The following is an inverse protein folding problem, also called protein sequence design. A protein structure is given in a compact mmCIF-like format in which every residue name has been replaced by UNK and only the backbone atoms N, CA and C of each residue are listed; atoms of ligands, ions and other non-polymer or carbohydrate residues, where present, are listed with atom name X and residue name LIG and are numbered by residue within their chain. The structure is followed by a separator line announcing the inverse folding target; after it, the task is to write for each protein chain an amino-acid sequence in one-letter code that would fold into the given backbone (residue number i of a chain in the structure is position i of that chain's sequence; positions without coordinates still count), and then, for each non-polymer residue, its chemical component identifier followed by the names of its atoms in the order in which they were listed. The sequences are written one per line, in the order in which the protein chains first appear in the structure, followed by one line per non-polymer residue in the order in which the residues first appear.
data_IF_684736937924
#
_entry.id   IF_684736937924
#
_cell.length_a   1.000
_cell.length_b   1.000
_cell.length_c   1.000
_cell.angle_alpha   90.00
_cell.angle_beta   90.00
_cell.angle_gamma   90.00
#
_symmetry.space_group_name_H-M   'P 1'
#
loop_
_entity.id
_entity.type
_entity.pdbx_description
1 polymer ?
#
# COMPACT_ATOMS: atom_id res chain seq x y z
N UNK A 1 15.62 41.71 0.71
CA UNK A 1 14.34 40.90 0.88
C UNK A 1 14.72 39.25 -0.10
N UNK A 2 15.75 38.33 0.93
CA UNK A 2 15.71 36.98 0.74
C UNK A 2 14.36 36.67 0.47
N UNK A 3 14.14 36.21 -0.67
CA UNK A 3 13.49 35.33 -1.40
C UNK A 3 13.55 33.68 -0.66
N UNK A 4 12.84 33.45 0.36
CA UNK A 4 13.02 31.85 1.07
C UNK A 4 12.38 30.76 -0.31
N UNK A 5 13.48 30.36 -0.69
CA UNK A 5 13.03 29.29 -1.74
C UNK A 5 12.28 28.30 -0.70
N UNK A 6 11.14 28.43 -0.97
CA UNK A 6 10.34 27.15 -0.25
C UNK A 6 10.84 25.59 -0.15
N UNK A 7 11.39 24.69 0.42
CA UNK A 7 11.63 23.32 0.06
C UNK A 7 11.21 22.74 -0.95
N UNK A 8 11.27 21.77 -1.88
CA UNK A 8 11.01 21.18 -3.05
C UNK A 8 10.45 19.92 -2.17
N UNK A 9 9.22 19.52 -2.25
CA UNK A 9 8.64 18.42 -2.11
C UNK A 9 9.14 17.26 -3.19
N UNK A 10 9.28 16.22 -2.34
CA UNK A 10 10.02 15.34 -2.93
C UNK A 10 8.77 14.63 -4.48
N UNK A 11 6.72 14.92 -4.10
CA UNK A 11 6.57 14.81 -5.45
C UNK A 11 6.74 16.07 -6.39
N UNK A 12 6.78 17.26 -5.88
CA UNK A 12 7.54 18.43 -6.95
C UNK A 12 8.51 18.02 -8.24
N UNK A 13 9.52 17.57 -6.87
CA UNK A 13 10.55 17.07 -7.64
C UNK A 13 10.17 15.85 -8.73
N UNK A 14 9.49 14.94 -8.24
CA UNK A 14 9.16 13.95 -9.10
C UNK A 14 8.14 14.31 -10.73
N UNK A 15 7.63 15.32 -10.34
CA UNK A 15 6.33 16.09 -11.09
C UNK A 15 7.01 16.63 -11.98
N UNK A 16 8.39 17.29 -11.72
CA UNK A 16 9.22 18.29 -12.59
C UNK A 16 10.06 16.82 -13.45
N UNK A 17 10.43 16.00 -13.03
CA UNK A 17 11.55 15.15 -13.49
C UNK A 17 10.07 14.60 -14.24
N UNK A 18 8.84 13.96 -14.06
CA UNK A 18 8.00 13.40 -15.30
C UNK A 18 7.24 14.13 -16.21
N UNK A 19 7.38 15.32 -15.87
CA UNK A 19 6.79 15.92 -16.96
C UNK A 19 8.30 16.46 -18.41
N UNK A 20 9.26 16.71 -17.76
CA UNK A 20 10.45 16.58 -18.07
C UNK A 20 11.05 15.47 -19.54
N UNK A 21 10.60 14.61 -18.42
CA UNK A 21 10.65 12.52 -19.53
C UNK A 21 9.78 12.44 -20.03
N UNK A 22 8.17 12.92 -20.02
CA UNK A 22 7.54 13.07 -20.98
C UNK A 22 7.98 13.79 -21.78
N UNK A 23 8.09 15.12 -22.15
CA UNK A 23 8.40 16.24 -23.13
C UNK A 23 9.43 15.54 -24.00
N UNK A 24 10.56 15.01 -23.58
CA UNK A 24 11.73 14.36 -24.17
C UNK A 24 11.05 13.18 -24.88
N UNK A 25 10.10 12.44 -24.31
CA UNK A 25 9.63 11.12 -25.23
C UNK A 25 8.83 11.81 -26.57
N UNK A 26 8.25 12.88 -26.02
CA UNK A 26 7.44 12.98 -27.32
C UNK A 26 7.98 14.32 -28.28
N UNK A 27 9.16 14.22 -27.85
CA UNK A 27 9.92 14.88 -29.08
C UNK A 27 10.91 13.80 -29.73
N UNK A 28 11.47 12.62 -28.87
CA UNK A 28 11.76 11.79 -29.61
C UNK A 28 10.34 10.86 -30.85
N UNK A 29 9.44 11.65 -30.94
CA UNK A 29 8.17 10.72 -31.59
C UNK A 29 7.77 9.58 -31.15
N UNK A 30 7.36 9.27 -29.75
CA UNK A 30 6.58 8.47 -29.07
C UNK A 30 5.79 8.30 -28.83
N UNK A 31 4.50 7.49 -29.17
CA UNK A 31 3.12 7.71 -28.81
C UNK A 31 3.12 7.37 -27.89
N UNK A 32 2.76 8.25 -26.66
CA UNK A 32 1.86 8.18 -25.25
C UNK A 32 0.68 7.30 -25.66
N UNK A 33 0.47 6.75 -24.53
CA UNK A 33 -1.43 6.07 -24.37
C UNK A 33 -2.28 7.33 -24.37
N UNK A 34 -3.56 7.23 -24.52
CA UNK A 34 -4.40 8.34 -24.24
C UNK A 34 -4.12 8.37 -22.33
N UNK A 35 -4.28 7.67 -21.84
CA UNK A 35 -4.26 7.54 -20.19
C UNK A 35 -2.77 8.53 -19.98
N UNK A 36 -1.79 8.22 -19.98
CA UNK A 36 -0.54 9.33 -19.81
C UNK A 36 -0.83 10.39 -20.75
N UNK A 37 -1.27 10.49 -21.85
CA UNK A 37 -1.12 12.17 -22.08
C UNK A 37 -2.39 12.98 -21.28
N UNK A 38 -3.60 12.25 -21.03
CA UNK A 38 -4.27 12.90 -20.02
C UNK A 38 -3.92 13.19 -18.36
N UNK A 39 -2.68 12.20 -17.95
CA UNK A 39 -2.65 12.37 -16.61
C UNK A 39 -1.22 13.66 -16.87
N UNK A 40 -0.39 13.47 -18.12
CA UNK A 40 0.61 14.86 -18.19
C UNK A 40 0.08 16.53 -18.61
N UNK A 41 -1.41 16.34 -18.95
CA UNK A 41 -2.26 17.66 -19.11
C UNK A 41 -2.58 17.96 -17.51
N UNK A 42 -2.95 17.20 -17.01
CA UNK A 42 -3.24 17.08 -15.42
C UNK A 42 -1.85 17.73 -14.59
N UNK A 43 -0.99 17.13 -14.81
CA UNK A 43 0.12 17.59 -13.70
C UNK A 43 0.63 18.94 -14.91
N UNK A 44 0.81 19.32 -15.74
CA UNK A 44 0.76 20.61 -16.56
C UNK A 44 0.08 21.28 -15.50
N UNK A 45 -1.50 21.66 -16.00
CA UNK A 45 -2.43 22.01 -15.45
C UNK A 45 -2.21 22.25 -13.42
N UNK A 46 -1.41 21.24 -13.00
CA UNK A 46 -1.35 21.02 -11.34
C UNK A 46 -0.01 21.82 -10.83
N UNK A 47 1.13 21.87 -12.34
CA UNK A 47 1.87 23.03 -12.12
C UNK A 47 2.14 24.29 -12.41
N UNK A 48 0.88 24.47 -13.32
CA UNK A 48 0.44 26.28 -13.94
C UNK A 48 -0.28 27.30 -13.12
N UNK A 49 -1.47 26.40 -12.11
CA UNK A 49 -2.41 26.82 -11.68
C UNK A 49 -2.29 27.61 -10.07
N UNK A 50 -1.36 26.65 -9.44
CA UNK A 50 -0.91 27.11 -7.99
C UNK A 50 -0.48 28.28 -7.79
N UNK A 51 0.44 28.98 -8.37
CA UNK A 51 0.56 30.49 -8.24
C UNK A 51 -0.72 31.23 -8.08
N UNK A 52 -1.73 30.99 -8.58
CA UNK A 52 -3.01 31.87 -8.10
C UNK A 52 -4.64 31.67 -8.12
N UNK A 53 -4.84 31.83 -6.44
CA UNK A 53 -5.78 32.30 -5.90
C UNK A 53 -7.62 32.27 -5.84
N UNK A 54 -7.59 31.33 -7.16
CA UNK A 54 -9.13 30.82 -7.37
C UNK A 54 -9.83 29.59 -6.87
N UNK A 55 -10.68 29.53 -5.93
CA UNK A 55 -11.37 28.25 -5.35
C UNK A 55 -12.26 27.68 -6.21
N UNK A 56 -12.42 28.27 -7.34
CA UNK A 56 -13.09 27.26 -8.17
C UNK A 56 -12.36 26.20 -9.21
N UNK A 57 -10.67 26.29 -8.87
CA UNK A 57 -10.24 25.13 -9.72
C UNK A 57 -10.23 24.38 -8.88
N UNK A 58 -10.55 23.99 -7.29
CA UNK A 58 -11.08 23.25 -6.65
C UNK A 58 -11.84 22.04 -7.40
N UNK A 59 -13.00 22.41 -8.07
CA UNK A 59 -13.59 21.54 -8.27
C UNK A 59 -13.42 20.55 -9.80
N UNK A 60 -12.22 21.34 -10.42
CA UNK A 60 -11.73 20.35 -11.55
C UNK A 60 -11.07 19.09 -10.56
N UNK A 61 -10.59 19.74 -9.76
CA UNK A 61 -9.44 18.34 -9.29
C UNK A 61 -10.67 17.49 -8.68
N UNK A 62 -11.44 18.23 -7.91
CA UNK A 62 -12.70 17.08 -7.27
C UNK A 62 -13.18 16.06 -8.31
N UNK A 63 -13.53 16.71 -9.99
CA UNK A 63 -14.22 15.70 -10.87
C UNK A 63 -12.95 14.74 -11.13
N UNK A 64 -11.69 15.32 -11.35
CA UNK A 64 -10.90 13.72 -11.65
C UNK A 64 -10.78 13.07 -10.43
N UNK A 65 -10.88 13.69 -9.13
CA UNK A 65 -10.67 12.45 -8.26
C UNK A 65 -11.91 11.09 -8.40
N UNK A 66 -12.88 11.59 -9.12
CA UNK A 66 -14.12 10.66 -9.56
C UNK A 66 -14.08 10.38 -10.72
N UNK A 67 -12.99 9.86 -11.81
CA UNK A 67 -13.48 9.40 -12.84
C UNK A 67 -12.00 8.90 -13.61
N UNK A 68 -11.27 7.83 -14.22
CA UNK A 68 -10.78 7.57 -14.68
C UNK A 68 -9.35 6.40 -14.08
N UNK A 69 -8.88 5.59 -15.49
CA UNK A 69 -7.58 4.59 -14.83
C UNK A 69 -6.81 5.51 -14.28
N UNK A 70 -6.27 5.33 -13.15
CA UNK A 70 -5.23 5.75 -12.28
C UNK A 70 -6.00 7.32 -11.86
N UNK A 71 -7.52 7.30 -11.19
CA UNK A 71 -8.25 8.45 -10.48
C UNK A 71 -7.23 8.29 -8.98
N UNK A 72 -6.56 6.73 -8.46
CA UNK A 72 -5.91 7.16 -7.13
C UNK A 72 -4.50 8.37 -7.42
N UNK A 73 -4.08 8.22 -8.60
CA UNK A 73 -2.78 9.01 -8.83
C UNK A 73 -2.80 10.12 -8.93
N UNK A 74 -4.52 10.76 -9.46
CA UNK A 74 -4.92 12.05 -9.58
C UNK A 74 -5.47 12.53 -7.90
N UNK A 75 -6.04 11.81 -7.38
CA UNK A 75 -5.98 12.09 -6.36
C UNK A 75 -4.84 12.05 -4.66
N UNK A 76 -3.81 11.05 -5.44
CA UNK A 76 -2.61 11.38 -4.38
C UNK A 76 -1.70 12.76 -4.90
N UNK A 77 -1.45 13.04 -5.90
CA UNK A 77 -0.96 14.40 -6.40
C UNK A 77 -2.22 15.71 -5.63
N UNK A 78 -3.28 15.01 -5.92
CA UNK A 78 -4.20 16.54 -5.39
C UNK A 78 -3.94 16.62 -3.58
N UNK A 79 -3.87 15.96 -2.72
CA UNK A 79 -3.94 15.57 -1.67
C UNK A 79 -2.28 16.18 -1.26
N UNK A 80 -1.23 15.62 -1.85
CA UNK A 80 0.24 16.65 -1.81
C UNK A 80 0.24 17.95 -2.20
N UNK A 81 -0.30 18.29 -3.36
CA UNK A 81 -0.37 19.71 -3.50
C UNK A 81 -1.40 20.40 -2.15
N UNK A 82 -2.59 20.41 -2.02
CA UNK A 82 -3.50 20.56 -0.54
C UNK A 82 -2.69 20.85 0.81
N UNK A 83 -1.56 19.33 0.84
CA UNK A 83 -0.95 19.09 1.79
C UNK A 83 0.06 20.60 2.10
N UNK A 84 1.05 20.56 0.75
CA UNK A 84 2.15 21.14 0.91
C UNK A 84 2.01 22.50 1.26
N UNK A 85 0.88 23.10 0.30
CA UNK A 85 0.29 24.67 0.45
C UNK A 85 -0.40 24.85 1.66
N UNK A 86 -0.76 24.34 2.16
CA UNK A 86 -1.67 24.05 3.19
C UNK A 86 -3.16 24.89 3.24
N UNK A 87 -3.36 24.42 2.00
CA UNK A 87 -4.93 25.24 1.93
C UNK A 87 -5.87 24.95 2.11
N UNK A 88 -5.74 23.62 2.84
CA UNK A 88 -6.79 23.65 3.82
C UNK A 88 -7.18 24.61 4.83
N UNK A 89 -6.25 25.48 5.24
CA UNK A 89 -5.98 26.15 6.21
C UNK A 89 -7.18 27.69 6.23
N UNK A 90 -7.71 27.80 7.79
CA UNK A 90 -8.35 29.59 7.64
C UNK A 90 -7.37 30.18 6.83
N UNK A 91 -6.51 30.49 7.26
CA UNK A 91 -5.48 31.48 6.79
C UNK A 91 -4.94 31.61 5.37
N UNK A 92 -5.45 30.42 4.81
CA UNK A 92 -5.33 30.17 3.26
C UNK A 92 -6.81 29.92 2.29
N UNK A 93 -8.02 30.42 3.04
CA UNK A 93 -8.89 30.27 2.35
C UNK A 93 -10.01 28.86 2.72
N UNK A 94 -9.55 27.57 3.68
CA UNK A 94 -10.28 26.88 3.60
C UNK A 94 -10.65 26.89 5.36
N UNK A 95 -11.61 25.26 5.42
CA UNK A 95 -12.27 25.43 6.83
C UNK A 95 -11.58 24.49 7.73
N UNK A 96 -10.40 24.31 7.84
CA UNK A 96 -9.84 22.69 8.69
C UNK A 96 -8.29 23.55 8.72
N UNK A 97 -8.21 23.14 10.15
CA UNK A 97 -7.22 23.37 11.54
C UNK A 97 -5.66 22.58 11.05
N UNK A 98 -5.88 21.35 10.48
CA UNK A 98 -5.07 20.48 10.28
C UNK A 98 -5.34 19.47 8.99
N UNK A 99 -3.57 19.25 8.31
CA UNK A 99 -4.19 18.48 7.29
C UNK A 99 -5.32 16.93 8.04
N UNK A 100 -5.24 16.53 9.05
CA UNK A 100 -5.67 15.46 9.66
C UNK A 100 -7.01 15.57 9.37
N UNK A 101 -7.79 16.58 9.81
CA UNK A 101 -9.12 17.31 10.06
C UNK A 101 -9.44 17.77 8.66
N UNK A 102 -8.89 18.08 7.89
CA UNK A 102 -9.47 18.05 6.36
C UNK A 102 -9.36 16.49 6.03
N UNK A 103 -8.66 15.75 5.93
CA UNK A 103 -8.73 14.49 5.25
C UNK A 103 -10.46 13.72 6.62
N UNK A 104 -9.91 13.55 7.76
CA UNK A 104 -11.30 13.02 8.15
C UNK A 104 -12.65 13.58 8.09
N UNK A 105 -12.93 15.26 8.67
CA UNK A 105 -13.85 15.97 8.23
C UNK A 105 -14.22 16.38 7.07
N UNK A 106 -12.96 16.81 6.19
CA UNK A 106 -13.67 17.47 5.03
C UNK A 106 -13.98 16.46 3.84
N UNK A 107 -12.77 15.29 3.75
CA UNK A 107 -12.85 14.21 2.91
C UNK A 107 -13.58 13.05 2.87
N UNK A 108 -13.80 13.01 4.59
CA UNK A 108 -14.27 11.47 5.11
C UNK A 108 -13.30 10.76 4.61
N UNK A 109 -11.92 10.21 4.87
CA UNK A 109 -10.94 9.20 4.54
C UNK A 109 -9.83 9.58 6.07
N UNK A 110 -9.37 8.57 6.32
CA UNK A 110 -8.65 8.26 7.36
C UNK A 110 -7.04 9.25 6.58
N UNK A 111 -6.50 10.00 7.53
CA UNK A 111 -5.06 10.65 7.17
C UNK A 111 -4.32 9.18 6.76
N UNK A 112 -4.20 8.34 7.48
CA UNK A 112 -3.18 7.07 6.74
C UNK A 112 -3.87 6.83 5.48
N UNK A 113 -5.02 6.69 5.12
CA UNK A 113 -5.23 6.30 3.65
C UNK A 113 -5.17 7.35 2.56
N UNK A 114 -5.38 8.94 3.17
CA UNK A 114 -4.38 9.83 2.59
C UNK A 114 -3.12 9.45 2.10
N UNK A 115 -2.41 9.51 3.09
CA UNK A 115 -0.82 9.72 2.96
C UNK A 115 -0.50 8.25 1.86
N UNK A 116 -1.42 6.92 1.91
CA UNK A 116 -1.12 5.91 1.14
C UNK A 116 -1.50 6.23 -0.47
N UNK A 117 -2.34 6.81 -0.68
CA UNK A 117 -2.81 7.79 -1.78
C UNK A 117 -1.43 8.70 -2.59
N UNK A 118 -0.97 9.35 -1.75
CA UNK A 118 0.62 9.88 -1.86
C UNK A 118 1.54 9.26 -2.63
N UNK A 119 1.70 8.56 -1.29
CA UNK A 119 2.97 7.26 -1.76
C UNK A 119 2.90 6.58 -3.17
N UNK A 120 1.03 6.07 -3.49
CA UNK A 120 0.68 5.68 -4.16
C UNK A 120 1.01 6.43 -5.90
N UNK A 121 0.67 7.47 -5.40
CA UNK A 121 0.80 8.75 -6.77
C UNK A 121 2.34 8.33 -7.00
N UNK A 122 3.43 8.82 -6.24
CA UNK A 122 4.37 9.14 -6.39
C UNK A 122 5.60 7.95 -6.87
N UNK A 123 4.58 6.22 -6.48
CA UNK A 123 5.50 5.24 -6.96
C UNK A 123 4.84 4.90 -8.60
N UNK A 124 3.55 4.99 -8.67
CA UNK A 124 3.44 5.61 -10.01
C UNK A 124 3.49 6.44 -11.22
N UNK A 125 4.19 7.06 -10.51
CA UNK A 125 4.92 8.57 -11.70
C UNK A 125 6.15 8.06 -11.98
N UNK A 126 7.11 7.24 -10.88
CA UNK A 126 8.58 7.22 -10.99
C UNK A 126 8.39 5.97 -12.14
N UNK A 127 7.67 5.18 -11.95
CA UNK A 127 7.12 3.97 -13.14
C UNK A 127 6.81 4.15 -14.14
N UNK A 128 6.17 5.20 -14.36
CA UNK A 128 5.84 6.28 -16.02
C UNK A 128 7.18 6.59 -16.25
N UNK A 129 7.88 7.27 -15.71
CA UNK A 129 9.34 8.07 -15.93
C UNK A 129 10.40 6.78 -16.56
N UNK A 130 10.27 5.48 -15.69
CA UNK A 130 10.98 4.41 -16.19
C UNK A 130 10.72 3.83 -17.50
N UNK A 131 9.93 3.85 -18.08
CA UNK A 131 9.09 4.05 -19.09
C UNK A 131 8.13 2.81 -19.30
N UNK A 132 7.56 2.01 -18.12
CA UNK A 132 6.99 1.01 -17.86
C UNK A 132 5.56 0.92 -18.29
N UNK A 133 4.92 0.14 -18.82
CA UNK A 133 3.38 0.30 -20.10
C UNK A 133 3.01 -0.60 -18.99
N UNK A 134 3.31 -1.48 -18.29
CA UNK A 134 2.16 -2.10 -17.20
C UNK A 134 2.25 -1.41 -15.57
N UNK A 135 1.11 -0.54 -15.69
CA UNK A 135 1.18 0.61 -14.42
C UNK A 135 0.66 -0.38 -13.06
N UNK A 136 0.60 0.17 -11.93
CA UNK A 136 -0.54 -0.27 -10.71
C UNK A 136 -1.74 -0.48 -10.82
N UNK A 137 -2.54 -0.70 -10.77
CA UNK A 137 -4.21 -0.85 -11.37
C UNK A 137 -4.81 -0.40 -10.18
N UNK A 138 -4.17 -0.16 -9.04
CA UNK A 138 -4.95 0.33 -7.36
C UNK A 138 -3.98 1.03 -6.83
N UNK A 139 -4.52 1.75 -6.08
CA UNK A 139 -3.59 2.54 -4.85
C UNK A 139 -2.70 1.54 -3.93
N UNK A 140 -3.35 0.76 -3.50
CA UNK A 140 -3.54 -0.91 -2.73
C UNK A 140 -1.69 -1.64 -3.27
N UNK A 141 -1.85 -1.97 -4.91
CA UNK A 141 -0.95 -2.27 -5.07
C UNK A 141 0.68 -1.30 -5.63
N UNK A 142 0.48 -0.09 -5.88
CA UNK A 142 1.13 1.14 -6.19
C UNK A 142 1.56 1.33 -4.64
N UNK A 143 0.91 1.52 -3.01
CA UNK A 143 1.50 1.42 -2.29
C UNK A 143 2.25 0.27 -1.39
N UNK A 144 2.09 -0.56 -1.66
CA UNK A 144 3.31 -1.83 -1.79
C UNK A 144 4.42 -2.08 -2.05
N UNK A 145 4.79 -0.81 -3.20
CA UNK A 145 6.05 -0.72 -3.98
C UNK A 145 6.84 -0.21 -2.73
N UNK A 146 8.45 -0.14 -2.42
CA UNK A 146 9.03 0.83 -2.05
C UNK A 146 8.75 1.59 -2.55
N UNK A 147 9.30 2.99 -1.90
CA UNK A 147 9.03 4.47 -2.23
C UNK A 147 10.63 4.64 -2.67
N UNK A 148 11.20 5.13 -3.40
CA UNK A 148 12.44 5.64 -3.65
C UNK A 148 12.75 6.78 -2.92
N UNK A 149 13.42 6.96 -1.46
CA UNK A 149 14.04 7.72 -1.31
C UNK A 149 15.34 7.77 -1.32
N UNK A 150 16.07 8.83 -1.52
CA UNK A 150 17.42 8.60 -1.75
C UNK A 150 17.91 9.96 -0.60
N UNK A 151 19.24 9.59 -0.06
CA UNK A 151 20.15 10.57 1.32
C UNK A 151 20.43 12.04 0.37
N UNK A 152 21.15 12.37 1.11
CA UNK A 152 21.73 13.81 0.46
C UNK A 152 22.81 14.16 -0.65
N UNK A 153 23.34 12.79 -0.36
CA UNK A 153 24.32 12.17 -1.18
C UNK A 153 23.61 11.70 -3.09
N UNK A 154 22.42 11.28 -3.06
CA UNK A 154 21.76 10.81 -4.11
C UNK A 154 21.51 8.98 -4.13
N UNK A 155 21.92 8.59 -3.41
CA UNK A 155 22.42 7.16 -2.86
C UNK A 155 20.92 6.49 -2.62
N UNK A 156 20.14 5.73 -3.09
CA UNK A 156 18.62 5.18 -2.65
C UNK A 156 18.97 4.54 -0.82
N UNK A 157 17.88 5.07 -0.24
CA UNK A 157 18.09 4.45 1.36
C UNK A 157 17.70 2.84 1.20
N UNK A 158 17.06 2.26 0.26
CA UNK A 158 16.57 1.54 0.21
C UNK A 158 17.13 0.50 -0.46
N UNK A 159 17.74 -0.84 -0.30
CA UNK A 159 17.97 -2.06 -0.98
C UNK A 159 17.20 -2.41 -2.12
N UNK A 160 16.40 -2.20 -2.26
CA UNK A 160 15.20 -2.33 -3.96
C UNK A 160 14.23 -0.79 -4.22
N UNK A 161 15.25 -0.84 -5.46
CA UNK A 161 14.26 0.54 -5.95
C UNK A 161 12.71 0.04 -6.48
N UNK A 162 11.71 1.19 -6.29
CA UNK A 162 10.80 1.19 -7.03
C UNK A 162 10.50 0.15 -8.46
N UNK A 163 11.04 0.48 -9.36
CA UNK A 163 11.12 0.34 -10.73
C UNK A 163 11.55 -1.48 -10.79
N UNK A 164 12.73 -1.91 -10.29
CA UNK A 164 13.36 -3.13 -9.64
C UNK A 164 12.30 -4.38 -9.13
N UNK A 165 11.53 -3.53 -8.10
CA UNK A 165 10.57 -4.52 -7.32
C UNK A 165 9.31 -4.54 -8.09
N UNK A 166 8.94 -3.32 -9.13
CA UNK A 166 7.83 -3.85 -9.71
C UNK A 166 8.57 -4.39 -11.25
N UNK A 167 9.67 -4.76 -11.98
CA UNK A 167 9.73 -5.79 -13.17
C UNK A 167 9.42 -6.68 -12.12
N UNK A 168 10.03 -7.34 -11.10
CA UNK A 168 10.34 -8.70 -10.46
C UNK A 168 8.59 -9.16 -10.10
N UNK A 169 7.84 -8.37 -9.78
CA UNK A 169 6.77 -8.14 -9.60
C UNK A 169 5.64 -8.80 -10.71
N UNK A 170 6.05 -7.98 -12.00
CA UNK A 170 5.45 -8.10 -13.31
C UNK A 170 5.42 -9.58 -13.62
N UNK A 171 7.16 -9.93 -13.68
CA UNK A 171 7.56 -11.51 -14.39
C UNK A 171 7.38 -12.55 -13.01
N UNK A 172 6.82 -12.36 -11.52
CA UNK A 172 6.65 -13.10 -10.83
C UNK A 172 4.84 -13.83 -11.04
N UNK A 173 3.98 -12.51 -12.01
CA UNK A 173 2.38 -12.50 -12.00
C UNK A 173 2.49 -13.14 -13.34
N UNK A 174 3.30 -13.32 -14.44
CA UNK A 174 2.75 -13.26 -15.45
C UNK A 174 2.29 -11.58 -16.34
N UNK A 175 2.47 -10.70 -15.67
CA UNK A 175 2.02 -9.61 -16.53
C UNK A 175 0.79 -9.16 -15.70
N UNK A 176 0.37 -9.16 -14.47
CA UNK A 176 -0.55 -8.87 -14.23
C UNK A 176 -0.49 -8.72 -12.19
N UNK A 177 0.95 -7.99 -11.87
CA UNK A 177 1.11 -8.08 -10.35
C UNK A 177 -0.34 -7.19 -9.54
N UNK A 178 -0.87 -8.49 -8.65
CA UNK A 178 -1.54 -8.16 -7.63
C UNK A 178 -0.70 -7.34 -6.63
N UNK A 179 -1.03 -7.21 -4.87
CA UNK A 179 -0.26 -6.85 -4.36
C UNK A 179 0.58 -8.03 -3.30
N UNK A 180 -0.54 -9.32 -3.26
CA UNK A 180 0.67 -10.45 -3.07
C UNK A 180 2.12 -10.55 -3.72
N UNK A 181 2.09 -10.41 -4.77
CA UNK A 181 3.41 -10.02 -6.11
C UNK A 181 3.99 -9.28 -5.68
N UNK A 182 4.25 -7.87 -5.03
CA UNK A 182 4.76 -6.81 -4.59
C UNK A 182 5.38 -7.09 -3.65
N UNK A 183 4.18 -7.64 -2.47
CA UNK A 183 4.74 -8.07 -1.39
C UNK A 183 5.93 -9.28 -1.22
N UNK A 184 5.50 -10.22 -2.32
CA UNK A 184 6.87 -11.59 -1.98
C UNK A 184 8.13 -11.21 -2.36
N UNK A 185 8.24 -10.05 -3.14
CA UNK A 185 9.51 -9.30 -4.24
C UNK A 185 10.11 -8.10 -2.64
N UNK A 186 9.25 -7.26 -2.03
CA UNK A 186 9.87 -6.73 -1.04
C UNK A 186 9.83 -6.81 -0.01
N UNK A 187 9.13 -8.04 0.21
CA UNK A 187 9.11 -8.90 1.83
C UNK A 187 9.13 -10.10 2.02
N UNK A 188 10.65 -10.48 1.08
CA UNK A 188 10.84 -11.89 0.62
C UNK A 188 10.41 -12.98 1.79
N UNK A 189 11.18 -12.18 3.10
CA UNK A 189 11.33 -13.14 4.27
C UNK A 189 10.08 -13.30 5.09
N UNK A 190 9.29 -12.13 4.59
CA UNK A 190 7.53 -12.32 5.64
C UNK A 190 6.39 -13.24 4.33
N UNK A 191 7.11 -14.74 4.98
CA UNK A 191 5.47 -15.37 4.66
C UNK A 191 4.24 -14.85 5.39
N UNK A 192 4.16 -15.01 4.33
CA UNK A 192 2.15 -14.36 4.02
C UNK A 192 1.66 -14.93 5.51
N UNK A 193 0.91 -14.40 6.36
CA UNK A 193 0.47 -15.29 7.48
C UNK A 193 -0.47 -16.34 6.85
N UNK A 194 0.40 -17.78 7.70
CA UNK A 194 -0.09 -18.67 7.42
C UNK A 194 -1.76 -19.22 7.69
N UNK A 195 -2.97 -18.99 6.92
CA UNK A 195 -4.52 -18.90 7.75
C UNK A 195 -4.55 -20.42 8.43
N UNK A 196 -4.05 -21.21 9.17
CA UNK A 196 -5.14 -22.94 9.30
C UNK A 196 -6.16 -22.50 9.75
N UNK A 197 -7.08 -23.18 8.64
CA UNK A 197 -8.54 -23.67 9.10
C UNK A 197 -8.66 -24.54 10.57
N UNK A 198 -8.84 -24.22 11.44
CA UNK A 198 -9.02 -24.97 12.46
C UNK A 198 -10.84 -25.63 12.40
N UNK A 199 -11.07 -26.54 13.58
CA UNK A 199 -12.29 -26.62 13.31
C UNK A 199 -13.02 -26.23 14.57
N UNK A 200 -14.13 -25.49 14.78
CA UNK A 200 -14.99 -24.46 16.33
C UNK A 200 -14.65 -25.08 17.13
N UNK A 201 -14.53 -26.41 17.20
CA UNK A 201 -14.29 -27.40 18.70
C UNK A 201 -12.54 -27.04 19.22
N UNK A 202 -11.62 -27.42 18.16
CA UNK A 202 -10.50 -27.35 18.62
C UNK A 202 -10.21 -25.82 18.71
N UNK A 203 -10.53 -24.40 18.23
CA UNK A 203 -10.79 -23.25 18.04
C UNK A 203 -11.38 -22.87 19.79
N UNK A 204 -11.70 -23.54 19.98
CA UNK A 204 -12.66 -23.53 21.52
C UNK A 204 -11.92 -23.63 22.31
N UNK A 205 -11.31 -24.70 22.46
CA UNK A 205 -10.60 -25.55 23.19
C UNK A 205 -9.28 -24.72 23.61
N UNK A 206 -8.48 -24.68 22.40
CA UNK A 206 -7.63 -23.53 22.35
C UNK A 206 -7.60 -21.78 23.10
N UNK A 207 -8.66 -21.62 22.73
CA UNK A 207 -9.38 -20.21 23.41
C UNK A 207 -9.80 -20.38 25.05
N UNK A 208 -10.32 -21.68 25.49
CA UNK A 208 -10.36 -22.07 27.20
C UNK A 208 -8.99 -21.96 27.70
N UNK A 209 -7.91 -23.12 27.19
CA UNK A 209 -6.86 -23.24 27.63
C UNK A 209 -5.82 -21.93 27.42
N UNK A 210 -5.76 -20.48 26.67
CA UNK A 210 -5.00 -19.86 26.58
C UNK A 210 -5.47 -19.24 27.76
N UNK A 211 -6.86 -18.67 27.93
CA UNK A 211 -7.65 -17.83 29.02
C UNK A 211 -6.97 -18.45 30.30
N UNK A 212 -7.55 -19.83 30.32
CA UNK A 212 -6.89 -20.05 32.09
C UNK A 212 -5.55 -19.99 32.15
N UNK A 213 -4.50 -20.03 31.38
CA UNK A 213 -3.22 -19.73 30.99
C UNK A 213 -3.02 -17.47 31.44
N UNK A 214 -3.72 -17.21 30.87
CA UNK A 214 -3.44 -15.64 30.78
C UNK A 214 -2.51 -15.30 29.67
N UNK A 215 -2.78 -16.29 28.75
CA UNK A 215 -2.38 -15.74 27.23
C UNK A 215 -3.44 -15.45 26.27
N UNK A 216 -2.21 -14.85 25.08
CA UNK A 216 -3.57 -14.65 24.17
C UNK A 216 -3.32 -16.44 22.96
N UNK A 217 -4.35 -16.27 22.11
CA UNK A 217 -4.72 -17.87 21.29
C UNK A 217 -2.57 -18.00 20.69
N UNK A 218 -2.54 -17.05 20.22
CA UNK A 218 -1.23 -16.60 19.38
C UNK A 218 0.14 -17.08 20.33
N UNK A 219 0.12 -16.46 21.38
CA UNK A 219 1.22 -17.40 22.74
C UNK A 219 1.20 -18.60 22.89
N UNK A 220 -0.04 -18.67 23.20
CA UNK A 220 -0.30 -20.40 23.29
C UNK A 220 0.05 -21.01 22.04
N UNK A 221 -0.34 -20.64 21.28
CA UNK A 221 0.27 -21.76 19.42
C UNK A 221 1.43 -21.84 19.80
N UNK A 222 2.65 -20.62 19.99
CA UNK A 222 3.62 -20.35 19.96
C UNK A 222 4.46 -21.61 21.05
N UNK A 223 4.39 -21.34 22.07
CA UNK A 223 4.38 -22.23 22.94
C UNK A 223 3.97 -23.63 23.01
N UNK A 224 3.35 -23.86 22.10
CA UNK A 224 3.01 -25.71 22.05
C UNK A 224 3.91 -25.92 20.71
N UNK A 225 4.01 -24.70 19.67
CA UNK A 225 4.81 -25.45 18.52
C UNK A 225 6.32 -25.58 19.07
N UNK A 226 6.90 -24.66 19.99
CA UNK A 226 7.96 -24.32 20.53
C UNK A 226 8.38 -26.27 21.23
N UNK A 227 7.49 -26.36 22.23
CA UNK A 227 7.03 -27.47 22.75
C UNK A 227 7.38 -28.90 21.81
N UNK A 228 6.31 -29.10 21.01
CA UNK A 228 6.52 -30.18 19.92
C UNK A 228 7.44 -30.26 19.32
N UNK A 229 8.41 -29.28 18.83
CA UNK A 229 9.31 -29.08 17.95
C UNK A 229 10.52 -29.55 18.79
N UNK A 230 10.93 -29.06 19.94
CA UNK A 230 11.89 -29.72 21.26
C UNK A 230 11.71 -30.77 21.90
N UNK A 231 10.14 -31.79 21.80
CA UNK A 231 10.00 -32.97 22.12
C UNK A 231 9.72 -33.61 21.18
N UNK A 232 9.99 -33.43 19.70
CA UNK A 232 9.41 -33.95 18.60
C UNK A 232 9.77 -35.63 18.33
N UNK A 233 10.68 -36.12 18.93
CA UNK A 233 11.33 -37.80 18.90
C UNK A 233 10.25 -37.73 19.97
N UNK A 234 9.99 -37.62 21.08
CA UNK A 234 9.17 -38.13 22.43
C UNK A 234 7.95 -38.55 22.00
N UNK A 235 7.22 -37.18 21.28
CA UNK A 235 6.10 -37.45 20.34
C UNK A 235 5.86 -38.17 19.37
N UNK A 236 6.45 -38.58 18.98
CA UNK A 236 6.88 -39.09 17.37
C UNK A 236 6.77 -40.63 18.08
N UNK A 237 7.08 -40.96 19.17
CA UNK A 237 7.50 -42.34 19.75
C UNK A 237 6.59 -42.45 20.74
N UNK A 238 5.67 -41.55 21.31
CA UNK A 238 4.49 -41.63 22.15
C UNK A 238 3.53 -41.94 20.90
N UNK A 239 3.33 -41.08 19.59
CA UNK A 239 2.24 -41.88 18.76
C UNK A 239 2.08 -43.25 18.10
N UNK A 240 3.14 -43.36 18.08
CA UNK A 240 3.77 -45.01 17.01
C UNK A 240 3.56 -46.26 18.08
N UNK A 241 3.38 -45.82 19.02
CA UNK A 241 3.67 -47.03 20.60
C UNK A 241 1.55 -47.37 21.04
N UNK A 242 1.15 -46.53 19.89
CA UNK A 242 -0.76 -46.71 20.28
C UNK A 242 -1.14 -47.34 19.34
N UNK A 243 -0.77 -48.03 18.16
CA UNK A 243 -1.82 -48.74 17.19
C UNK A 243 -1.86 -50.29 17.07
N UNK A 244 -2.74 -50.32 17.83
CA UNK A 244 -3.30 -51.52 17.91
C UNK A 244 -4.40 -51.99 16.33
N UNK A 245 -4.02 -52.44 15.96
CA UNK A 245 -4.56 -52.97 13.73
C UNK A 245 -6.04 -53.21 14.29
N UNK A 246 -6.62 -52.17 14.31
CA UNK A 246 -8.53 -52.60 14.23
C UNK A 246 -8.54 -52.86 12.92
N UNK A 247 -9.20 -54.04 12.29
CA UNK A 247 -9.99 -54.17 11.22
C UNK A 247 -10.26 -53.35 10.67
N UNK A 248 -10.62 -53.89 8.98
CA UNK A 248 -11.15 -53.51 7.51
C UNK A 248 -12.44 -53.29 8.25
N UNK A 249 -13.09 -52.40 7.50
CA UNK A 249 -14.74 -51.97 6.90
C UNK A 249 -14.73 -51.12 5.59
N UNK A 250 -15.78 -51.54 4.91
CA UNK A 250 -15.78 -51.39 3.15
C UNK A 250 -15.95 -49.73 2.73
N UNK A 251 -15.93 -49.87 1.17
CA UNK A 251 -15.62 -48.74 0.62
C UNK A 251 -17.17 -47.62 0.43
N UNK A 252 -16.08 -46.20 0.49
CA UNK A 252 -16.73 -45.33 0.06
C UNK A 252 -18.56 -45.47 -0.78
N UNK A 253 -19.27 -44.63 -0.30
CA UNK A 253 -20.38 -44.43 -1.44
C UNK A 253 -19.89 -42.50 -1.49
N UNK A 254 -19.63 -42.40 -3.19
CA UNK A 254 -19.55 -40.30 -3.87
C UNK A 254 -20.89 -40.54 -3.35
N UNK A 255 -21.19 -39.26 -3.22
CA UNK A 255 -22.00 -37.76 -2.76
C UNK A 255 -22.10 -36.73 -3.47
N UNK A 256 -22.97 -36.63 -4.21
CA UNK A 256 -22.96 -35.67 -5.66
C UNK A 256 -22.42 -33.89 -4.88
N UNK A 257 -21.84 -33.42 -5.61
CA UNK A 257 -21.87 -31.88 -5.61
C UNK A 257 -23.38 -31.16 -5.36
N UNK A 258 -24.09 -30.76 -4.87
CA UNK A 258 -24.69 -29.98 -5.06
C UNK A 258 -24.35 -28.23 -5.05
N UNK A 259 -23.72 -27.56 -6.12
CA UNK A 259 -23.75 -25.74 -6.79
C UNK A 259 -25.04 -25.02 -5.40
N UNK A 260 -24.59 -24.53 -4.31
CA UNK A 260 -25.05 -23.94 -3.65
C UNK A 260 -24.45 -22.03 -4.48
N UNK A 261 -25.26 -21.39 -4.75
CA UNK A 261 -25.10 -20.11 -4.68
C UNK A 261 -24.48 -19.00 -3.88
N UNK A 262 -24.27 -18.44 -3.12
CA UNK A 262 -24.54 -17.73 -1.75
C UNK A 262 -24.02 -16.31 -2.30
N UNK A 263 -25.11 -15.31 -2.08
CA UNK A 263 -25.02 -14.14 -2.43
C UNK A 263 -23.45 -13.47 -1.85
N UNK A 264 -23.17 -12.23 -1.81
CA UNK A 264 -22.53 -11.24 -1.73
C UNK A 264 -22.91 -10.48 -0.66
N UNK A 265 -22.11 -10.56 0.56
CA UNK A 265 -22.04 -9.94 1.67
C UNK A 265 -21.23 -8.89 1.57
N UNK A 266 -20.78 -7.61 1.15
CA UNK A 266 -19.92 -6.86 1.69
C UNK A 266 -19.31 -6.63 3.09
N UNK A 267 -18.18 -7.29 3.10
CA UNK A 267 -17.94 -6.78 4.28
C UNK A 267 -16.02 -6.18 3.95
N UNK A 268 -15.60 -5.29 4.54
CA UNK A 268 -14.21 -4.53 4.62
C UNK A 268 -13.63 -5.69 4.98
N UNK A 269 -12.13 -5.90 4.37
CA UNK A 269 -11.01 -6.30 4.93
C UNK A 269 -10.02 -5.53 5.61
N UNK A 270 -10.01 -5.90 6.92
CA UNK A 270 -8.90 -5.47 7.74
C UNK A 270 -7.80 -4.30 7.53
N UNK A 271 -7.50 -3.38 8.07
CA UNK A 271 -6.51 -2.62 8.81
C UNK A 271 -5.27 -3.75 9.02
N UNK A 272 -4.40 -3.89 7.90
CA UNK A 272 -2.99 -4.78 8.40
C UNK A 272 -1.74 -3.79 8.90
N UNK A 273 -1.56 -3.74 9.95
CA UNK A 273 -0.25 -2.67 10.40
C UNK A 273 0.64 -3.00 8.98
N UNK A 274 1.01 -1.65 8.44
CA UNK A 274 2.64 -1.18 8.08
C UNK A 274 2.90 -0.34 8.53
N UNK A 275 4.27 -0.57 9.21
CA UNK A 275 5.12 0.62 10.05
C UNK A 275 5.06 1.41 9.09
N UNK A 276 4.68 3.15 9.08
CA UNK A 276 5.06 3.55 8.54
C UNK A 276 6.39 4.48 9.68
N UNK A 277 7.91 4.73 8.55
CA UNK A 277 8.93 5.46 9.61
C UNK A 277 7.90 7.13 9.73
N UNK A 278 7.66 6.99 11.18
CA UNK A 278 8.03 8.80 11.66
C UNK A 278 9.04 8.92 11.92
N UNK A 279 10.00 9.83 10.88
CA UNK A 279 11.06 10.55 10.78
C UNK A 279 11.20 11.53 10.13
N UNK A 280 10.28 13.07 10.75
CA UNK A 280 9.80 14.16 10.88
C UNK A 280 10.26 14.83 12.34
N UNK A 281 11.00 14.58 12.82
CA UNK A 281 11.77 15.63 13.94
C UNK A 281 12.46 16.75 13.84
N UNK A 282 11.86 17.43 13.58
CA UNK A 282 12.50 19.15 13.97
C UNK A 282 13.67 19.54 13.59
N UNK A 283 13.22 20.17 12.42
CA UNK A 283 14.55 21.80 13.11
C UNK A 283 14.15 22.53 13.88
N UNK A 284 15.23 22.50 15.24
CA UNK A 284 15.00 23.35 16.00
C UNK A 284 16.09 24.51 15.80
N UNK A 285 15.78 26.10 15.10
CA UNK A 285 16.35 26.54 14.94
C UNK A 285 17.68 27.38 16.29
N UNK A 286 18.77 27.28 16.41
CA UNK A 286 19.72 27.64 17.29
C UNK A 286 19.81 29.20 17.40
N UNK A 287 19.37 29.83 18.09
CA UNK A 287 20.00 31.16 18.75
C UNK A 287 21.48 31.63 18.93
N UNK A 288 22.35 31.87 17.99
CA UNK A 288 23.24 32.65 18.50
C UNK A 288 23.59 33.97 17.00
#
# INVERSE_FOLDING_TARGET
MSKRQQPITQMQGILIHFLSVLEERTAAGEKLSSEIQELQEFCIHCADQLNGKDPSEFSYLDFQIRNGFLAYVYQGISLEKISHHRAYEPEKGGDYYSFKDYCEYGLKISVFKAKQLMVSARNTLTLICEGFEILPQSYSVAAALPTDITNANGDLINDLSTAEAWAEAIELSGGKPGVKHVNAVVHPEKEAPNTVPLSDSKYKFLKEKAAELGLSIKEMMSRFLDFCVDNFDDFINHFDSKVEPETKSPPTKKRKRRKASTKISSSFPNEQNYILYDDFTSFSPDTS
#
